data_IF_511168750350
#
_entry.id   IF_511168750350
#
_cell.length_a   1.000
_cell.length_b   1.000
_cell.length_c   1.000
_cell.angle_alpha   90.00
_cell.angle_beta   90.00
_cell.angle_gamma   90.00
#
_symmetry.space_group_name_H-M   'P 1'
#
loop_
_entity.id
_entity.type
_entity.pdbx_description
1 polymer ?
#
# COMPACT_ATOMS: atom_id res chain seq x y z
N UNK A 1 3.45 7.60 -0.95
CA UNK A 1 3.49 6.79 1.01
C UNK A 1 2.52 6.47 1.65
N UNK A 2 1.69 8.16 1.90
CA UNK A 2 0.33 8.32 2.99
C UNK A 2 -0.39 7.08 2.46
N UNK A 3 -0.91 6.47 1.02
CA UNK A 3 -1.34 5.77 1.30
C UNK A 3 -1.26 4.36 1.58
N UNK A 4 0.27 3.76 1.27
CA UNK A 4 0.70 2.50 1.53
C UNK A 4 0.74 2.48 3.52
N UNK A 5 1.00 3.65 3.78
CA UNK A 5 1.38 3.70 5.41
C UNK A 5 -0.29 3.64 6.19
N UNK A 6 -1.05 4.14 5.69
CA UNK A 6 -2.60 3.74 6.07
C UNK A 6 -2.88 2.60 6.05
N UNK A 7 -2.48 1.74 4.38
CA UNK A 7 -3.27 0.73 3.97
C UNK A 7 -2.51 -0.71 4.87
N UNK A 8 -1.27 -0.07 5.40
CA UNK A 8 -0.19 -0.94 6.10
C UNK A 8 -0.16 -0.95 7.70
N UNK A 9 -0.58 -0.06 8.40
CA UNK A 9 -0.70 0.26 9.19
C UNK A 9 1.32 0.71 9.95
N UNK A 10 2.20 0.19 8.73
CA UNK A 10 3.47 0.92 9.42
C UNK A 10 3.88 2.68 8.56
N UNK A 11 4.25 3.24 9.95
CA UNK A 11 4.90 4.53 9.93
C UNK A 11 6.45 4.32 9.31
N UNK A 12 6.58 5.39 8.43
CA UNK A 12 8.20 4.96 7.86
C UNK A 12 9.23 5.61 9.11
N UNK A 13 9.00 6.18 9.76
CA UNK A 13 9.88 6.54 10.62
C UNK A 13 9.91 5.01 11.86
N UNK A 14 9.17 4.45 11.83
CA UNK A 14 9.36 2.39 12.60
C UNK A 14 10.07 1.71 11.65
N UNK A 15 10.87 2.21 10.58
CA UNK A 15 11.81 1.42 10.05
C UNK A 15 13.52 1.69 10.42
N UNK A 16 12.96 3.25 10.79
CA UNK A 16 14.47 3.74 11.29
C UNK A 16 14.92 3.09 13.00
N UNK A 17 13.80 2.33 13.21
CA UNK A 17 14.18 1.49 14.98
C UNK A 17 14.73 0.10 14.37
N UNK A 18 14.68 -0.09 13.32
CA UNK A 18 15.05 -1.57 13.34
C UNK A 18 16.77 -1.52 12.60
N UNK A 19 17.44 -0.49 12.86
CA UNK A 19 19.02 -0.60 12.95
C UNK A 19 19.61 -0.83 11.77
N UNK A 20 19.41 0.13 10.27
CA UNK A 20 19.88 -0.11 9.31
C UNK A 20 19.58 1.54 9.18
N UNK A 21 20.18 2.55 9.24
CA UNK A 21 20.60 3.77 9.05
C UNK A 21 19.75 4.51 7.70
N UNK A 22 18.84 5.28 7.62
CA UNK A 22 18.21 5.83 6.49
C UNK A 22 17.19 4.63 6.10
N UNK A 23 16.36 5.03 6.77
CA UNK A 23 14.74 4.73 6.19
C UNK A 23 14.29 5.20 4.75
N UNK A 24 15.06 4.84 3.60
CA UNK A 24 14.15 5.56 2.43
C UNK A 24 12.59 5.31 2.45
N UNK A 25 12.20 6.21 1.93
CA UNK A 25 11.09 6.76 1.44
C UNK A 25 10.74 5.08 0.68
N UNK A 26 11.97 4.74 -0.37
CA UNK A 26 11.68 3.51 -0.64
C UNK A 26 11.53 2.12 -0.14
N UNK A 27 11.65 1.88 1.46
CA UNK A 27 11.73 0.98 1.88
C UNK A 27 10.49 0.30 1.72
N UNK A 28 9.77 0.92 2.47
CA UNK A 28 7.72 0.62 2.60
C UNK A 28 7.45 -0.02 0.96
N UNK A 29 7.11 0.89 0.06
CA UNK A 29 7.24 0.54 -1.41
C UNK A 29 7.67 -0.88 -1.72
N UNK A 30 9.29 -1.06 -1.92
CA UNK A 30 9.97 -2.46 -1.61
C UNK A 30 9.90 -3.30 -1.26
N UNK A 31 9.23 -3.08 0.19
CA UNK A 31 8.81 -3.87 0.86
C UNK A 31 7.60 -4.89 0.59
N UNK A 32 6.63 -4.15 0.33
CA UNK A 32 5.19 -4.16 -0.33
C UNK A 32 5.32 -4.94 -1.69
N UNK A 33 6.20 -4.40 -2.56
CA UNK A 33 6.53 -5.35 -3.83
C UNK A 33 7.22 -6.74 -3.61
N UNK A 34 7.52 -6.93 -2.68
CA UNK A 34 8.62 -7.93 -2.69
C UNK A 34 7.90 -9.01 -2.03
N UNK A 35 7.17 -8.73 -1.11
CA UNK A 35 5.75 -9.48 -0.68
C UNK A 35 4.97 -10.10 -1.31
N UNK A 36 4.30 -8.80 -1.96
CA UNK A 36 3.57 -9.55 -3.23
C UNK A 36 3.95 -10.53 -4.58
N UNK A 37 4.99 -10.30 -4.73
CA UNK A 37 6.18 -11.40 -5.75
C UNK A 37 6.25 -12.44 -4.64
N UNK A 38 6.25 -12.69 -3.53
CA UNK A 38 7.06 -13.93 -2.73
C UNK A 38 6.17 -14.55 -2.21
N UNK A 39 5.04 -14.17 -1.92
CA UNK A 39 3.84 -14.92 -0.72
C UNK A 39 2.58 -14.95 -0.96
N UNK A 40 2.45 -16.34 -1.75
CA UNK A 40 0.56 -16.58 -1.99
C UNK A 40 -0.14 -16.02 -1.14
N UNK A 41 -0.09 -15.86 0.13
CA UNK A 41 -0.68 -15.41 0.99
C UNK A 41 -0.77 -13.95 1.43
N UNK A 42 -0.09 -13.22 0.39
CA UNK A 42 0.43 -12.11 1.17
C UNK A 42 -0.83 -10.54 1.46
N UNK A 43 -2.00 -10.83 0.70
CA UNK A 43 -3.25 -10.35 0.85
C UNK A 43 -3.29 -9.90 2.78
N UNK A 44 -3.43 -11.27 3.04
CA UNK A 44 -3.64 -11.18 4.33
C UNK A 44 -2.39 -10.70 5.35
N UNK A 45 -1.47 -10.55 4.92
CA UNK A 45 0.04 -9.92 5.39
C UNK A 45 0.53 -8.13 5.18
N UNK A 46 -0.42 -7.84 4.19
CA UNK A 46 -0.07 -6.78 3.66
C UNK A 46 -0.92 -5.65 4.30
N UNK A 47 -1.99 -6.01 4.31
CA UNK A 47 -2.97 -4.63 5.08
C UNK A 47 -2.67 -4.80 6.77
N UNK A 48 -3.19 -3.35 7.08
CA UNK A 48 -3.18 -3.46 8.84
C UNK A 48 -4.36 -4.48 9.33
N UNK A 49 -3.71 -5.28 10.22
CA UNK A 49 -4.73 -6.26 10.91
C UNK A 49 -6.30 -6.02 11.21
N UNK A 50 -6.35 -4.34 11.75
CA UNK A 50 -7.38 -3.97 11.89
C UNK A 50 -8.28 -3.22 10.54
N UNK A 51 -8.16 -3.39 9.50
CA UNK A 51 -7.84 -4.12 8.11
C UNK A 51 -8.75 -5.26 7.67
N UNK A 52 -8.69 -6.45 8.06
CA UNK A 52 -8.35 -7.80 8.11
C UNK A 52 -10.08 -8.23 7.38
N UNK A 53 -10.10 -8.86 6.61
CA UNK A 53 -12.03 -9.39 6.28
C UNK A 53 -12.32 -9.93 7.28
N UNK A 54 -11.78 -11.16 8.12
CA UNK A 54 -12.28 -11.69 8.84
C UNK A 54 -12.39 -11.41 10.56
N UNK A 55 -12.63 -10.02 10.70
CA UNK A 55 -11.75 -9.83 12.05
C UNK A 55 -13.24 -8.80 12.15
N UNK A 56 -13.13 -7.39 11.06
CA UNK A 56 -13.98 -6.79 11.13
C UNK A 56 -15.47 -6.17 10.13
N UNK A 57 -15.49 -7.21 9.54
CA UNK A 57 -16.87 -7.23 8.61
C UNK A 57 -16.70 -7.16 7.29
N UNK A 58 -15.26 -6.68 6.98
CA UNK A 58 -15.21 -6.19 5.42
C UNK A 58 -15.40 -7.12 4.71
N UNK A 59 -16.06 -7.26 3.60
CA UNK A 59 -16.60 -7.56 2.41
C UNK A 59 -15.55 -7.78 1.59
N UNK A 60 -15.86 -8.78 0.59
CA UNK A 60 -15.02 -9.01 -0.34
C UNK A 60 -14.76 -7.90 -1.60
N UNK A 61 -15.70 -7.24 -1.54
CA UNK A 61 -16.05 -5.99 -1.83
C UNK A 61 -14.54 -4.75 -1.77
N UNK A 62 -15.11 -4.13 -0.22
CA UNK A 62 -14.60 -3.46 -0.04
C UNK A 62 -12.69 -4.15 0.39
N UNK A 63 -12.23 -5.12 0.50
CA UNK A 63 -11.02 -5.82 -0.30
C UNK A 63 -10.50 -5.71 -1.16
N UNK A 64 -11.36 -5.72 -1.93
CA UNK A 64 -10.85 -5.19 -3.66
C UNK A 64 -10.67 -3.63 -4.02
N UNK A 65 -11.37 -3.00 -3.18
CA UNK A 65 -11.19 -1.56 -2.96
C UNK A 65 -10.16 -1.16 -2.75
N UNK A 66 -9.50 -1.75 -1.36
CA UNK A 66 -8.10 -1.55 -0.77
C UNK A 66 -7.28 -1.95 -1.49
N UNK A 67 -7.51 -3.28 -2.39
CA UNK A 67 -6.50 -3.47 -3.49
C UNK A 67 -6.06 -2.99 -4.32
N UNK A 68 -6.97 -1.91 -4.86
CA UNK A 68 -7.10 -1.00 -5.90
C UNK A 68 -6.08 0.05 -5.18
N UNK A 69 -6.61 0.50 -4.10
CA UNK A 69 -5.87 1.62 -3.68
C UNK A 69 -4.80 1.46 -3.62
N UNK A 70 -4.12 0.03 -2.79
CA UNK A 70 -2.53 0.07 -2.66
C UNK A 70 -2.05 -0.37 -3.65
N UNK A 71 -2.55 -0.57 -5.16
CA UNK A 71 -1.69 -0.85 -6.43
C UNK A 71 -1.54 0.96 -6.97
N UNK A 72 -2.19 2.16 -6.60
CA UNK A 72 -2.29 2.98 -6.35
C UNK A 72 -1.10 4.10 -5.43
N UNK A 73 -1.27 3.69 -4.27
CA UNK A 73 -0.05 3.22 -3.59
C UNK A 73 1.51 3.30 -4.06
N UNK A 74 1.17 2.19 -4.63
CA UNK A 74 2.63 1.35 -5.20
C UNK A 74 2.86 2.48 -6.80
N UNK A 75 1.90 2.71 -7.51
CA UNK A 75 2.49 3.66 -8.53
C UNK A 75 3.02 4.95 -8.04
N UNK A 76 2.46 5.92 -7.06
CA UNK A 76 2.90 7.10 -6.86
C UNK A 76 4.69 6.65 -5.92
N UNK A 77 4.78 5.57 -5.72
CA UNK A 77 5.75 5.59 -4.85
C UNK A 77 6.97 4.80 -5.52
N UNK A 78 6.92 4.61 -7.28
CA UNK A 78 7.51 4.48 -8.32
C UNK A 78 9.05 4.93 -8.42
N UNK A 79 10.36 4.45 -8.06
CA UNK A 79 11.60 5.40 -8.76
C UNK A 79 11.53 5.80 -9.60
N UNK A 80 11.06 5.09 -10.71
CA UNK A 80 11.57 5.61 -12.40
C UNK A 80 10.70 6.75 -12.20
N UNK A 81 10.44 8.61 -12.20
CA UNK A 81 9.91 9.31 -12.74
C UNK A 81 8.94 9.35 -13.61
N UNK A 82 9.37 9.00 -14.66
CA UNK A 82 8.48 8.82 -16.27
C UNK A 82 7.21 7.66 -15.47
N UNK A 83 7.59 6.86 -14.76
CA UNK A 83 6.48 5.84 -14.52
C UNK A 83 5.52 6.55 -12.89
N UNK A 84 6.40 6.84 -12.71
CA UNK A 84 5.51 7.47 -11.56
C UNK A 84 4.51 8.21 -11.85
N UNK A 85 3.11 7.92 -10.77
CA UNK A 85 2.05 8.60 -11.46
C UNK A 85 1.67 10.06 -11.26
N UNK A 86 1.26 11.28 -11.93
CA UNK A 86 0.89 12.14 -11.86
C UNK A 86 -0.14 12.46 -10.81
N UNK A 87 -0.07 13.86 -9.89
CA UNK A 87 -0.94 13.96 -8.73
C UNK A 87 -2.58 13.78 -9.16
N UNK A 88 -2.89 14.47 -10.42
CA UNK A 88 -3.88 14.26 -11.24
C UNK A 88 -4.49 12.93 -11.57
N UNK A 89 -3.98 12.32 -11.92
CA UNK A 89 -4.65 10.66 -12.28
C UNK A 89 -4.21 9.84 -11.26
N UNK A 90 -3.36 10.25 -9.38
CA UNK A 90 -3.16 9.54 -8.79
C UNK A 90 -5.16 10.02 -8.01
N UNK A 91 -5.31 11.47 -8.24
CA UNK A 91 -6.75 11.76 -7.53
C UNK A 91 -7.32 10.86 -7.81
N UNK A 92 -7.55 11.08 -9.73
CA UNK A 92 -9.06 10.55 -10.28
C UNK A 92 -9.19 8.82 -10.13
N UNK A 93 -7.82 8.10 -9.95
CA UNK A 93 -7.67 6.74 -9.75
C UNK A 93 -8.43 6.62 -8.60
N UNK A 94 -7.93 7.30 -7.15
CA UNK A 94 -7.76 6.64 -5.87
C UNK A 94 -9.91 7.63 -5.70
N UNK A 95 -10.88 8.57 -6.42
CA UNK A 95 -11.65 8.64 -7.13
C UNK A 95 -13.30 7.69 -6.80
N UNK A 96 -11.81 7.04 -8.08
CA UNK A 96 -12.70 5.74 -8.48
C UNK A 96 -12.70 4.44 -8.39
N UNK A 97 -11.90 4.18 -6.72
CA UNK A 97 -11.71 3.02 -6.24
C UNK A 97 -12.97 2.58 -5.62
N UNK A 98 -14.10 3.60 -5.12
CA UNK A 98 -15.30 2.73 -4.79
C UNK A 98 -15.85 2.97 -6.28
N UNK A 99 -16.80 1.44 -6.15
CA UNK A 99 -17.68 1.41 -7.35
C UNK A 99 -18.92 2.76 -7.05
N UNK A 100 -19.46 2.92 -8.20
CA UNK A 100 -21.00 3.71 -8.32
C UNK A 100 -21.74 2.69 -7.11
#
# INVERSE_FOLDING_TARGET
>A
MLILEILTGRFPANMIQQGKGVADNAELATWVETLVRENENWKTKVFDRDMNTDINGVGEEEHQEMLKLLKIGLACCEMDVEKRLDIKEAVERIEDVKGP
#
